data_IF_127238017191
#
_entry.id   IF_127238017191
#
_cell.length_a   1.000
_cell.length_b   1.000
_cell.length_c   1.000
_cell.angle_alpha   90.00
_cell.angle_beta   90.00
_cell.angle_gamma   90.00
#
_symmetry.space_group_name_H-M   'P 1'
#
loop_
_entity.id
_entity.type
_entity.pdbx_description
1 polymer ?
#
# COMPACT_ATOMS: atom_id res chain seq x y z
N UNK A 1 -17.12 -15.73 -8.63
CA UNK A 1 -15.95 -14.97 -8.03
C UNK A 1 -16.04 -15.03 -6.71
N UNK A 2 -15.60 -15.70 -5.81
CA UNK A 2 -15.31 -15.28 -4.43
C UNK A 2 -14.71 -13.99 -4.09
N UNK A 3 -15.30 -12.51 -3.66
CA UNK A 3 -15.01 -11.48 -2.87
C UNK A 3 -13.09 -11.57 -2.17
N UNK A 4 -12.19 -10.86 -3.05
CA UNK A 4 -11.28 -10.43 -1.93
C UNK A 4 -11.32 -9.63 -1.03
N UNK A 5 -11.27 -10.00 0.54
CA UNK A 5 -11.30 -9.27 1.72
C UNK A 5 -10.58 -7.70 1.33
N UNK A 6 -10.83 -6.74 1.63
CA UNK A 6 -10.68 -5.57 1.56
C UNK A 6 -8.88 -5.61 2.83
N UNK A 7 -8.10 -5.11 2.73
CA UNK A 7 -7.18 -4.56 3.24
C UNK A 7 -6.96 -3.29 3.21
N UNK A 8 -5.87 -2.69 4.16
CA UNK A 8 -5.66 -1.11 4.41
C UNK A 8 -4.16 -1.53 4.73
N UNK A 9 -3.55 -0.80 4.41
CA UNK A 9 -2.35 -0.59 4.96
C UNK A 9 -1.79 1.28 5.31
N UNK A 10 -1.25 1.14 6.19
CA UNK A 10 -0.46 2.36 6.41
C UNK A 10 1.16 2.64 5.96
N UNK A 11 0.57 3.86 5.28
CA UNK A 11 1.89 4.12 4.06
C UNK A 11 2.54 5.47 4.77
N UNK A 12 3.36 4.88 5.89
CA UNK A 12 4.67 5.66 7.19
C UNK A 12 5.53 5.39 6.80
N UNK A 13 6.81 6.12 7.49
CA UNK A 13 7.90 5.79 8.80
C UNK A 13 7.57 6.40 9.73
N UNK A 14 6.51 6.49 10.17
CA UNK A 14 6.53 7.80 11.49
C UNK A 14 5.85 6.42 12.78
N UNK A 15 7.01 6.09 13.23
CA UNK A 15 6.90 5.17 14.69
C UNK A 15 5.55 5.21 15.09
N UNK A 16 5.33 6.11 15.86
CA UNK A 16 4.19 6.46 16.81
C UNK A 16 2.44 6.07 16.29
N UNK A 17 2.54 6.99 15.26
CA UNK A 17 1.19 6.75 14.48
C UNK A 17 1.08 5.41 13.88
N UNK A 18 2.09 4.40 13.09
CA UNK A 18 1.85 3.53 12.62
C UNK A 18 1.94 2.57 13.91
N UNK A 19 2.59 2.60 15.20
CA UNK A 19 2.47 1.80 16.35
C UNK A 19 0.84 1.84 16.90
N UNK A 20 0.52 3.15 16.50
CA UNK A 20 -1.48 3.52 17.26
C UNK A 20 -2.50 2.16 16.36
N UNK A 21 -1.77 2.46 14.58
CA UNK A 21 -2.84 1.72 14.10
C UNK A 21 -2.50 -0.02 13.81
N UNK A 22 -1.63 -0.20 14.15
CA UNK A 22 -1.48 -1.48 14.12
C UNK A 22 -1.92 -2.29 15.65
N UNK A 23 -1.47 -1.15 16.97
CA UNK A 23 -2.62 -1.65 18.32
C UNK A 23 -3.72 -2.06 17.77
N UNK A 24 -4.47 -1.20 17.36
CA UNK A 24 -5.41 -0.63 16.96
C UNK A 24 -6.91 -1.87 15.95
N UNK A 25 -5.84 -2.69 15.55
CA UNK A 25 -5.86 -3.70 14.65
C UNK A 25 -6.75 -3.45 13.23
N UNK A 26 -6.57 -2.23 12.81
CA UNK A 26 -6.85 -1.49 11.58
C UNK A 26 -6.33 -2.00 10.29
N UNK A 27 -4.92 -1.74 10.71
CA UNK A 27 -4.38 -2.00 9.29
C UNK A 27 -3.47 -3.66 9.24
N UNK A 28 -3.61 -3.83 8.35
CA UNK A 28 -2.67 -5.55 7.99
C UNK A 28 -1.52 -5.39 8.02
N UNK A 29 -0.56 -3.94 7.73
CA UNK A 29 0.52 -3.92 7.75
C UNK A 29 0.60 -2.46 7.29
N UNK A 30 2.36 -2.20 6.54
CA UNK A 30 3.24 -1.09 6.56
C UNK A 30 3.44 -1.01 5.30
N UNK A 31 3.23 0.23 4.74
CA UNK A 31 3.84 0.23 3.52
C UNK A 31 5.39 1.76 3.61
N UNK A 32 5.95 1.39 3.03
CA UNK A 32 7.26 2.47 3.00
C UNK A 32 8.19 2.76 1.14
N UNK A 33 8.45 3.82 0.98
CA UNK A 33 9.30 4.22 -0.19
C UNK A 33 10.45 4.90 -0.05
N UNK A 34 11.64 5.10 -0.57
CA UNK A 34 12.31 5.96 -0.19
C UNK A 34 12.21 7.66 -0.09
N UNK A 35 10.94 8.54 -0.22
CA UNK A 35 10.49 9.39 -0.12
C UNK A 35 10.04 9.64 1.21
N UNK A 36 8.86 8.72 1.55
CA UNK A 36 8.54 7.94 3.07
C UNK A 36 9.24 7.96 4.03
N UNK A 37 10.26 7.45 3.80
CA UNK A 37 11.65 6.93 4.45
C UNK A 37 12.49 8.62 5.08
N UNK A 38 12.50 9.37 3.92
CA UNK A 38 12.88 10.67 4.41
C UNK A 38 12.08 11.54 5.32
N UNK A 39 10.78 11.53 5.18
CA UNK A 39 10.60 12.38 5.07
C UNK A 39 9.95 12.14 7.26
N UNK A 40 10.40 10.90 7.21
CA UNK A 40 9.82 10.63 8.48
C UNK A 40 11.39 10.39 9.21
N UNK A 41 12.20 11.08 8.64
CA UNK A 41 13.44 11.43 9.37
C UNK A 41 14.55 9.96 9.47
N UNK A 42 14.56 8.72 8.29
CA UNK A 42 14.84 8.27 8.10
C UNK A 42 15.26 7.63 7.18
N UNK A 43 16.46 6.60 7.56
CA UNK A 43 17.87 6.60 6.17
C UNK A 43 17.33 4.84 5.98
N UNK A 44 18.25 4.49 4.64
CA UNK A 44 18.02 2.95 4.42
C UNK A 44 18.94 2.20 6.03
N UNK A 45 19.52 2.52 6.30
CA UNK A 45 20.08 1.88 7.60
C UNK A 45 19.44 1.66 8.77
N UNK A 46 18.29 2.07 9.22
CA UNK A 46 16.91 2.23 9.76
C UNK A 46 15.76 0.92 9.20
N UNK A 47 16.16 0.64 7.97
CA UNK A 47 15.04 -0.38 7.84
C UNK A 47 15.43 -1.71 8.67
N UNK A 48 16.52 -2.69 8.69
CA UNK A 48 16.15 -3.23 10.00
C UNK A 48 15.45 -3.40 11.00
N UNK A 49 15.69 -1.90 12.33
CA UNK A 49 15.00 -1.64 13.32
C UNK A 49 13.57 -1.12 12.95
N UNK A 50 13.16 -0.93 11.76
CA UNK A 50 11.78 -0.76 11.25
C UNK A 50 10.85 -2.07 11.44
N UNK A 51 11.86 -2.71 10.24
CA UNK A 51 11.06 -4.35 10.07
C UNK A 51 11.07 -4.89 11.69
N UNK A 52 11.74 -5.04 12.90
CA UNK A 52 11.58 -5.54 14.10
C UNK A 52 10.90 -4.81 14.44
N UNK A 53 10.65 -3.98 14.82
CA UNK A 53 9.44 -3.51 15.50
C UNK A 53 8.05 -3.96 14.87
N UNK A 54 7.53 -3.25 13.82
CA UNK A 54 6.83 -3.60 12.95
C UNK A 54 5.93 -5.33 13.16
N UNK A 55 7.44 -5.71 12.86
CA UNK A 55 7.06 -7.30 13.01
C UNK A 55 5.93 -7.54 14.39
N UNK A 56 7.16 -7.06 15.48
CA UNK A 56 6.92 -7.38 16.52
C UNK A 56 5.32 -7.01 17.08
N UNK A 57 5.21 -5.73 16.56
CA UNK A 57 3.80 -5.23 16.78
C UNK A 57 2.65 -5.48 16.04
N UNK A 58 2.75 -6.49 15.36
CA UNK A 58 1.78 -7.18 14.25
C UNK A 58 1.68 -7.32 13.16
N UNK A 59 2.19 -6.58 12.54
CA UNK A 59 2.52 -5.97 11.36
C UNK A 59 2.34 -7.37 10.16
N UNK A 60 1.78 -7.72 9.60
CA UNK A 60 1.83 -9.25 8.91
C UNK A 60 2.31 -8.99 7.41
N UNK A 61 2.58 -7.46 6.64
CA UNK A 61 3.08 -7.28 5.61
C UNK A 61 3.67 -6.20 5.85
N UNK A 62 5.39 -5.96 5.48
CA UNK A 62 5.96 -5.18 5.68
C UNK A 62 7.04 -4.34 4.39
N UNK A 63 6.39 -3.33 3.72
CA UNK A 63 6.76 -3.04 2.41
C UNK A 63 8.29 -2.44 2.30
N UNK A 64 9.57 -2.60 1.94
CA UNK A 64 10.64 -1.97 1.71
C UNK A 64 10.60 -1.78 0.18
N UNK A 65 11.14 -0.83 -0.60
CA UNK A 65 11.47 -0.36 -1.86
C UNK A 65 12.90 -0.27 -2.02
N UNK A 66 13.62 -1.49 -2.98
CA UNK A 66 14.88 -1.64 -3.50
C UNK A 66 15.28 -0.11 -4.41
N UNK A 67 16.49 0.09 -4.58
CA UNK A 67 16.99 1.26 -5.16
C UNK A 67 18.02 0.54 -6.16
N UNK A 68 18.36 1.50 -7.13
CA UNK A 68 19.70 1.13 -8.39
C UNK A 68 19.29 1.79 -9.66
N UNK A 69 20.02 1.39 -10.39
CA UNK A 69 19.63 2.16 -11.65
C UNK A 69 19.54 1.50 -12.45
N UNK A 70 20.00 0.07 -12.64
CA UNK A 70 19.89 -1.18 -13.31
C UNK A 70 19.11 -2.57 -12.80
N UNK A 71 18.77 -3.41 -13.56
CA UNK A 71 18.55 -4.84 -12.92
C UNK A 71 19.35 -5.57 -11.76
N UNK A 72 21.19 -5.34 -12.06
CA UNK A 72 21.93 -5.75 -10.91
C UNK A 72 21.56 -5.16 -9.78
N UNK A 73 21.65 -3.74 -9.80
CA UNK A 73 21.58 -2.83 -8.64
C UNK A 73 20.47 -3.15 -7.30
N UNK A 74 19.55 -3.53 -8.62
CA UNK A 74 17.78 -3.73 -7.54
C UNK A 74 17.95 -5.17 -6.74
N UNK A 75 18.08 -6.30 -7.60
CA UNK A 75 18.38 -7.35 -7.06
C UNK A 75 19.30 -7.44 -5.94
N UNK A 76 20.69 -6.91 -6.00
CA UNK A 76 21.54 -6.61 -4.63
C UNK A 76 20.89 -6.19 -3.58
N UNK A 77 20.20 -4.97 -3.79
CA UNK A 77 19.88 -4.24 -3.23
C UNK A 77 18.56 -5.15 -2.11
N UNK A 78 17.46 -6.04 -2.98
CA UNK A 78 16.65 -6.64 -2.64
C UNK A 78 17.18 -7.85 -1.59
N UNK A 79 18.01 -8.44 -1.75
CA UNK A 79 18.71 -9.65 -0.76
C UNK A 79 18.85 -9.20 0.00
N UNK A 80 19.06 -7.68 0.61
CA UNK A 80 19.07 -7.48 1.94
C UNK A 80 17.80 -7.26 2.32
N UNK A 81 16.94 -6.57 2.28
CA UNK A 81 15.49 -6.16 2.05
C UNK A 81 14.82 -7.97 2.70
N UNK A 82 15.21 -8.88 1.54
CA UNK A 82 14.69 -9.71 2.01
C UNK A 82 15.61 -10.69 3.50
N UNK A 83 16.35 -10.51 3.45
CA UNK A 83 16.77 -11.07 4.58
C UNK A 83 16.25 -10.36 6.20
N UNK A 84 15.93 -9.29 6.01
CA UNK A 84 14.70 -9.13 7.21
C UNK A 84 14.18 -9.86 7.89
N UNK A 85 13.20 -11.08 6.72
CA UNK A 85 12.02 -11.84 7.62
C UNK A 85 11.14 -12.46 6.48
N UNK A 86 10.45 -13.72 6.32
CA UNK A 86 8.98 -13.71 5.67
C UNK A 86 7.99 -12.33 5.87
N UNK A 87 7.78 -11.74 6.59
CA UNK A 87 6.63 -10.77 6.51
C UNK A 87 7.36 -9.43 5.17
N UNK A 88 8.50 -9.59 4.59
CA UNK A 88 8.90 -8.46 3.90
C UNK A 88 7.90 -8.33 2.31
N UNK A 89 7.83 -8.01 1.84
CA UNK A 89 7.22 -7.72 0.47
C UNK A 89 8.02 -6.49 -0.41
N UNK A 90 8.46 -7.04 -1.22
CA UNK A 90 9.60 -6.40 -2.21
C UNK A 90 9.28 -5.26 -3.19
N UNK A 91 9.36 -3.81 -2.98
CA UNK A 91 8.77 -3.01 -3.83
C UNK A 91 9.66 -2.78 -4.85
N UNK A 92 9.75 -2.87 -5.95
CA UNK A 92 10.36 -2.58 -7.36
C UNK A 92 9.67 -1.63 -8.29
N UNK A 93 10.29 -0.70 -8.84
CA UNK A 93 9.92 0.64 -9.93
C UNK A 93 9.47 -0.20 -10.57
N UNK A 94 8.16 0.15 -11.32
CA UNK A 94 7.75 0.07 -12.71
C UNK A 94 8.84 0.58 -14.12
N UNK A 95 9.88 0.10 -14.02
CA UNK A 95 10.85 0.65 -15.33
C UNK A 95 11.76 -0.95 -16.17
N UNK A 96 11.92 -0.84 -17.10
CA UNK A 96 12.08 -2.19 -17.87
C UNK A 96 13.10 -2.97 -16.85
N UNK A 97 14.38 -2.21 -16.30
CA UNK A 97 14.83 -3.08 -15.11
C UNK A 97 14.22 -3.76 -14.33
N UNK A 98 13.44 -2.84 -13.83
CA UNK A 98 12.42 -3.00 -12.55
C UNK A 98 11.72 -4.05 -13.06
N UNK A 99 10.96 -4.27 -13.97
CA UNK A 99 10.41 -5.80 -14.28
C UNK A 99 11.02 -6.81 -14.81
N UNK A 100 12.56 -6.78 -15.20
CA UNK A 100 13.29 -7.74 -14.93
C UNK A 100 13.70 -8.45 -13.89
N UNK A 101 14.21 -7.39 -13.11
CA UNK A 101 14.61 -7.72 -11.37
C UNK A 101 13.36 -8.11 -10.44
N UNK A 102 11.90 -7.51 -10.81
CA UNK A 102 10.57 -8.62 -10.19
C UNK A 102 10.64 -9.92 -10.39
N UNK A 103 10.93 -10.09 -12.18
CA UNK A 103 10.61 -11.42 -12.42
C UNK A 103 11.67 -12.58 -11.99
N UNK A 104 12.82 -11.75 -11.73
CA UNK A 104 14.25 -12.81 -10.93
C UNK A 104 13.52 -13.33 -9.28
N UNK A 105 13.13 -12.13 -8.83
CA UNK A 105 12.95 -12.23 -7.70
C UNK A 105 11.51 -13.39 -6.95
N UNK A 106 10.47 -13.27 -8.11
CA UNK A 106 9.29 -13.88 -8.00
C UNK A 106 9.57 -15.43 -8.28
N UNK A 107 11.22 -15.74 -9.37
CA UNK A 107 10.94 -16.98 -9.23
C UNK A 107 11.64 -17.50 -8.51
N UNK A 108 12.37 -16.82 -7.25
CA UNK A 108 13.29 -16.97 -6.48
C UNK A 108 12.57 -16.84 -5.33
N UNK A 109 10.87 -17.14 -5.53
CA UNK A 109 9.63 -17.21 -4.44
C UNK A 109 9.49 -15.84 -3.46
N UNK A 110 10.16 -14.56 -3.78
CA UNK A 110 10.14 -13.47 -3.25
C UNK A 110 8.72 -12.56 -3.35
N UNK A 111 7.85 -12.57 -2.41
CA UNK A 111 6.70 -11.35 -1.83
C UNK A 111 7.02 -10.39 -3.06
N UNK A 112 6.74 -9.74 -4.32
CA UNK A 112 7.23 -8.71 -4.86
C UNK A 112 5.94 -7.72 -5.39
N UNK A 113 6.24 -6.34 -4.91
CA UNK A 113 5.14 -5.27 -5.30
C UNK A 113 5.99 -4.58 -6.68
N UNK A 114 5.43 -4.40 -7.60
CA UNK A 114 5.44 -3.25 -8.59
C UNK A 114 5.08 -1.85 -8.65
N UNK A 115 5.82 -0.80 -8.13
CA UNK A 115 5.51 0.51 -7.81
C UNK A 115 5.08 1.60 -8.76
N UNK A 116 4.08 2.12 -8.67
CA UNK A 116 4.54 3.47 -9.49
C UNK A 116 3.96 2.72 -11.21
N UNK A 117 2.57 2.19 -10.61
CA UNK A 117 2.32 1.51 -12.11
C UNK A 117 1.47 2.42 -12.45
N UNK A 118 1.23 3.07 -13.62
CA UNK A 118 0.26 4.31 -14.10
C UNK A 118 -0.28 3.47 -15.74
N UNK A 119 0.28 2.27 -16.00
CA UNK A 119 -0.76 2.09 -17.29
C UNK A 119 -1.27 0.74 -16.86
N UNK A 120 -2.44 0.21 -17.86
CA UNK A 120 -2.83 -0.84 -17.58
C UNK A 120 -2.11 -2.58 -18.60
N UNK A 121 -0.67 -1.85 -19.40
CA UNK A 121 0.05 -2.20 -20.07
C UNK A 121 0.70 -2.79 -19.09
N UNK A 122 1.39 -2.21 -18.30
CA UNK A 122 1.89 -2.18 -16.84
C UNK A 122 1.38 -3.05 -15.97
N UNK A 123 0.41 -3.03 -15.42
CA UNK A 123 -0.52 -4.30 -14.95
C UNK A 123 -0.12 -5.27 -15.56
N UNK A 124 -0.83 -5.44 -16.65
CA UNK A 124 -0.73 -6.85 -17.57
C UNK A 124 0.54 -7.43 -17.32
N UNK A 125 1.58 -6.77 -17.68
CA UNK A 125 2.92 -7.21 -17.71
C UNK A 125 3.57 -7.69 -16.38
N UNK A 126 2.75 -7.16 -15.41
CA UNK A 126 3.18 -7.29 -13.79
C UNK A 126 2.46 -9.06 -13.28
N UNK A 127 1.28 -8.76 -14.00
CA UNK A 127 0.58 -9.95 -13.54
C UNK A 127 1.09 -11.17 -14.68
N UNK A 128 1.67 -10.74 -15.93
CA UNK A 128 2.47 -12.17 -16.32
C UNK A 128 3.29 -12.85 -15.88
N UNK A 129 4.19 -11.67 -14.99
CA UNK A 129 5.37 -11.93 -14.85
C UNK A 129 4.79 -12.66 -13.06
N UNK A 130 3.82 -12.76 -12.53
CA UNK A 130 2.94 -13.29 -11.18
C UNK A 130 3.55 -12.76 -10.19
N UNK A 131 3.94 -11.09 -10.24
CA UNK A 131 3.78 -10.58 -8.99
C UNK A 131 2.53 -10.17 -7.78
N UNK A 132 2.75 -10.21 -6.43
CA UNK A 132 2.25 -10.10 -5.61
C UNK A 132 1.03 -8.82 -5.89
N UNK A 133 1.92 -7.67 -5.79
CA UNK A 133 1.10 -6.59 -5.54
C UNK A 133 1.78 -5.43 -7.03
N UNK A 134 0.48 -4.81 -7.39
CA UNK A 134 0.69 -3.50 -7.57
C UNK A 134 0.54 -2.37 -7.34
N UNK A 135 1.07 -1.43 -7.64
CA UNK A 135 1.29 -0.40 -6.96
C UNK A 135 0.40 0.53 -8.07
N UNK A 136 -0.79 0.81 -8.14
CA UNK A 136 -1.27 2.92 -9.01
C UNK A 136 -1.07 3.70 -7.86
N UNK A 137 -0.86 4.89 -8.33
CA UNK A 137 -0.87 6.18 -7.55
C UNK A 137 -1.85 6.83 -7.80
N UNK A 138 -2.73 6.42 -7.53
CA UNK A 138 -4.81 7.56 -7.70
C UNK A 138 -4.09 9.21 -7.54
N UNK A 139 -3.72 9.96 -6.66
CA UNK A 139 -3.22 11.41 -6.56
C UNK A 139 -2.48 11.87 -7.88
N UNK A 140 -1.04 10.86 -7.77
CA UNK A 140 -0.26 11.02 -8.90
C UNK A 140 -0.60 11.56 -10.15
N UNK A 141 -1.70 10.18 -10.39
CA UNK A 141 -2.57 10.23 -11.72
C UNK A 141 -3.08 11.42 -11.99
N UNK A 142 -4.26 11.43 -11.19
CA UNK A 142 -4.88 12.97 -11.11
C UNK A 142 -3.86 14.01 -10.88
N UNK A 143 -3.13 14.34 -10.35
CA UNK A 143 -1.97 15.40 -10.84
C UNK A 143 -1.54 15.49 -12.02
N UNK A 144 -1.32 14.27 -12.64
CA UNK A 144 -0.37 14.51 -14.51
C UNK A 144 -1.83 14.78 -15.06
N UNK A 145 -3.10 14.37 -14.87
CA UNK A 145 -4.09 14.50 -15.79
C UNK A 145 -4.43 16.39 -15.94
N UNK A 146 -4.55 16.75 -14.62
CA UNK A 146 -4.81 18.29 -14.34
C UNK A 146 -3.49 19.23 -15.52
N UNK A 147 -2.47 18.68 -15.19
CA UNK A 147 -1.12 19.17 -15.57
C UNK A 147 -1.14 19.56 -17.17
N UNK A 148 -1.61 18.25 -18.06
CA UNK A 148 -1.76 17.88 -19.32
C UNK A 148 -2.77 18.30 -19.95
N UNK A 149 -3.82 18.20 -18.97
CA UNK A 149 -5.21 18.40 -19.65
C UNK A 149 -5.68 17.26 -20.68
N UNK A 150 -5.67 15.57 -19.59
CA UNK A 150 -6.21 14.60 -20.20
C UNK A 150 -7.32 14.57 -20.28
N UNK A 151 -7.85 14.16 -21.27
CA UNK A 151 -9.48 14.27 -21.46
C UNK A 151 -9.94 12.55 -21.32
N UNK A 152 -9.08 11.52 -21.60
CA UNK A 152 -9.44 10.12 -21.34
C UNK A 152 -10.25 9.75 -20.36
N UNK A 153 -10.13 8.32 -20.53
CA UNK A 153 -10.78 7.69 -18.98
C UNK A 153 -9.92 7.85 -17.85
N UNK A 154 -11.01 8.49 -16.45
CA UNK A 154 -10.71 9.10 -14.99
C UNK A 154 -9.58 8.23 -14.35
N UNK A 155 -8.60 8.69 -14.02
CA UNK A 155 -7.67 7.59 -13.05
C UNK A 155 -8.42 6.52 -12.25
N UNK A 156 -9.67 6.51 -11.43
CA UNK A 156 -10.09 5.52 -10.29
C UNK A 156 -10.36 4.56 -12.13
N UNK A 157 -10.75 4.89 -13.42
CA UNK A 157 -11.71 4.07 -14.13
C UNK A 157 -10.22 2.98 -14.34
N UNK A 158 -9.18 3.71 -14.79
CA UNK A 158 -7.78 3.28 -14.82
C UNK A 158 -7.14 2.72 -14.31
N UNK A 159 -7.61 2.19 -12.39
CA UNK A 159 -6.92 1.60 -11.83
C UNK A 159 -7.97 0.39 -11.49
N UNK A 160 -9.25 0.73 -11.36
CA UNK A 160 -10.01 -0.57 -12.28
C UNK A 160 -10.02 -1.63 -13.17
N UNK A 161 -9.60 -1.18 -14.25
CA UNK A 161 -9.20 -1.48 -15.28
C UNK A 161 -8.05 -2.51 -15.04
N UNK A 162 -7.12 -1.84 -14.29
CA UNK A 162 -5.47 -2.77 -13.51
C UNK A 162 -5.86 -3.84 -12.93
N UNK A 163 -6.89 -3.53 -12.21
CA UNK A 163 -7.52 -4.60 -11.09
C UNK A 163 -8.53 -5.75 -12.02
N UNK A 164 -8.78 -5.33 -13.13
CA UNK A 164 -9.98 -6.27 -14.18
C UNK A 164 -8.05 -7.18 -15.10
N UNK A 165 -7.60 -6.52 -15.52
CA UNK A 165 -6.22 -7.40 -16.27
C UNK A 165 -5.59 -8.10 -15.41
N UNK A 166 -5.72 -8.12 -13.88
CA UNK A 166 -5.47 -8.79 -12.73
C UNK A 166 -6.00 -10.61 -12.67
N UNK A 167 -7.63 -10.20 -12.95
CA UNK A 167 -8.00 -11.40 -12.65
C UNK A 167 -7.52 -12.76 -12.98
N UNK A 168 -7.73 -13.64 -12.45
CA UNK A 168 -6.86 -14.96 -12.55
C UNK A 168 -5.59 -15.62 -12.54
N UNK A 169 -5.33 -14.35 -12.24
CA UNK A 169 -3.40 -14.40 -11.75
C UNK A 169 -3.20 -14.53 -9.95
N UNK A 170 -2.15 -13.88 -10.01
CA UNK A 170 -1.88 -13.76 -8.47
C UNK A 170 -1.91 -12.61 -7.79
N UNK A 171 -1.81 -11.25 -8.45
CA UNK A 171 -1.60 -10.02 -8.89
C UNK A 171 -2.86 -9.27 -8.25
N UNK A 172 -2.52 -8.28 -7.87
CA UNK A 172 -4.09 -7.44 -6.90
C UNK A 172 -3.28 -5.77 -6.86
N UNK A 173 -4.08 -5.20 -7.44
CA UNK A 173 -4.21 -4.02 -7.08
C UNK A 173 -4.35 -3.25 -5.20
N UNK A 174 -2.77 -2.91 -5.04
CA UNK A 174 -2.66 -2.04 -3.71
C UNK A 174 -2.83 -0.39 -4.38
N UNK A 175 -3.64 0.17 -4.14
CA UNK A 175 -4.06 1.27 -4.39
C UNK A 175 -2.94 2.60 -3.40
N UNK A 176 -2.30 3.36 -4.01
CA UNK A 176 -1.66 4.22 -2.99
C UNK A 176 -1.68 5.38 -3.34
N UNK A 177 -1.19 6.09 -2.73
CA UNK A 177 -1.44 8.14 -3.15
C UNK A 177 -2.88 8.16 -2.74
N UNK A 178 -3.64 8.06 -1.83
CA UNK A 178 -5.21 8.05 -1.43
C UNK A 178 -5.09 9.17 -1.03
N UNK A 179 -5.22 10.43 -0.61
CA UNK A 179 -5.48 11.69 -0.13
C UNK A 179 -6.98 11.68 0.84
N UNK A 180 -7.68 10.74 0.27
CA UNK A 180 -9.07 11.02 1.87
C UNK A 180 -9.73 10.07 1.29
N UNK A 181 -10.51 9.30 2.28
CA UNK A 181 -11.30 7.81 2.76
C UNK A 181 -12.17 7.74 2.01
N UNK A 182 -12.91 9.00 1.17
CA UNK A 182 -13.31 8.34 -0.47
C UNK A 182 -12.69 8.13 -1.29
N UNK A 183 -11.42 8.46 -1.11
CA UNK A 183 -10.61 7.82 -2.53
C UNK A 183 -10.57 6.48 -2.53
N UNK A 184 -10.42 5.63 -0.90
CA UNK A 184 -10.57 4.14 -0.61
C UNK A 184 -12.11 3.88 -1.06
N UNK A 185 -13.13 4.44 -0.54
CA UNK A 185 -14.58 3.99 -0.76
C UNK A 185 -14.66 3.80 -2.26
N UNK A 186 -14.27 4.73 -2.66
CA UNK A 186 -14.77 5.02 -4.97
C UNK A 186 -14.09 3.94 -5.07
N UNK A 187 -12.72 3.74 -5.33
CA UNK A 187 -11.88 2.26 -5.78
C UNK A 187 -12.12 1.31 -5.11
N UNK A 188 -12.77 0.98 -3.87
CA UNK A 188 -13.42 -0.26 -3.60
C UNK A 188 -14.50 -0.76 -4.12
N UNK A 189 -15.49 0.19 -4.25
CA UNK A 189 -16.81 0.05 -4.90
C UNK A 189 -16.55 -0.58 -6.49
N UNK A 190 -15.45 0.36 -6.98
CA UNK A 190 -14.50 -0.31 -8.61
C UNK A 190 -14.36 -1.42 -8.11
N UNK A 191 -14.02 -2.66 -7.25
CA UNK A 191 -13.42 -3.97 -7.32
C UNK A 191 -12.20 -3.57 -6.57
N UNK A 192 -11.30 -2.89 -6.68
CA UNK A 192 -10.25 -2.52 -5.77
C UNK A 192 -9.49 -3.48 -4.29
N UNK A 193 -8.92 -4.23 -4.50
CA UNK A 193 -9.12 -4.88 -3.09
C UNK A 193 -8.03 -3.96 -1.59
N UNK A 194 -7.11 -3.68 -2.21
CA UNK A 194 -6.04 -3.81 -1.24
C UNK A 194 -5.59 -1.84 -1.60
N UNK A 195 -5.30 -1.25 0.05
CA UNK A 195 -5.26 0.12 0.07
C UNK A 195 -4.14 0.50 0.83
N UNK A 196 -3.35 1.34 0.80
CA UNK A 196 -2.63 2.16 1.43
C UNK A 196 -2.45 3.76 1.47
N UNK A 197 -2.40 4.20 2.43
CA UNK A 197 -2.88 5.37 2.54
C UNK A 197 -1.94 5.90 4.16
N UNK A 198 -1.89 7.12 3.89
CA UNK A 198 -0.81 8.10 5.38
C UNK A 198 -2.27 8.08 6.19
N UNK A 199 -1.18 7.70 7.75
CA UNK A 199 -1.97 8.26 9.19
C UNK A 199 -3.28 8.70 9.42
N UNK A 200 -3.28 9.88 8.60
CA UNK A 200 -4.17 10.83 8.87
C UNK A 200 -5.70 10.50 7.97
N UNK A 201 -5.34 9.84 6.68
CA UNK A 201 -6.35 9.62 5.65
C UNK A 201 -7.02 8.21 6.38
N UNK A 202 -6.05 7.55 7.43
CA UNK A 202 -6.83 6.57 8.08
C UNK A 202 -7.66 6.37 9.09
N UNK A 203 -7.12 7.76 10.15
CA UNK A 203 -7.89 7.73 11.23
C UNK A 203 -8.96 8.62 10.62
N UNK A 204 -8.92 9.38 9.82
CA UNK A 204 -10.28 10.00 9.11
C UNK A 204 -11.83 9.06 9.37
N UNK A 205 -10.99 7.85 8.62
CA UNK A 205 -12.07 6.74 8.27
C UNK A 205 -12.51 6.15 10.01
N UNK A 206 -11.97 6.42 10.48
CA UNK A 206 -12.86 5.88 11.95
C UNK A 206 -13.18 6.84 12.71
N UNK A 207 -13.37 8.13 12.16
CA UNK A 207 -14.03 9.50 12.66
C UNK A 207 -15.65 9.62 11.99
N UNK A 208 -16.73 10.00 12.75
CA UNK A 208 -17.79 10.62 12.33
C UNK A 208 -18.18 11.20 13.22
N UNK A 209 -18.86 12.21 13.15
CA UNK A 209 -19.29 13.34 14.21
C UNK A 209 -20.66 12.39 14.95
N UNK A 210 -21.61 11.77 14.21
CA UNK A 210 -22.44 11.43 14.64
C UNK A 210 -22.56 9.93 15.65
N UNK A 211 -21.07 9.64 15.64
CA UNK A 211 -21.01 8.13 15.77
C UNK A 211 -19.98 8.93 17.52
N UNK A 212 -19.25 9.41 17.20
CA UNK A 212 -19.25 10.45 18.25
C UNK A 212 -20.18 11.14 19.51
N UNK A 213 -21.27 11.89 19.08
CA UNK A 213 -22.08 11.72 19.43
C UNK A 213 -23.16 10.96 20.23
N UNK A 214 -22.94 9.71 19.50
CA UNK A 214 -24.20 8.79 20.22
C UNK A 214 -23.17 7.71 20.93
N UNK A 215 -21.83 7.37 20.85
CA UNK A 215 -20.79 6.64 22.00
C UNK A 215 -20.71 7.56 23.38
N UNK A 216 -20.78 9.14 23.38
CA UNK A 216 -21.18 10.05 24.60
C UNK A 216 -22.44 9.60 24.78
N UNK A 217 -23.59 9.03 24.48
CA UNK A 217 -24.84 9.26 24.94
C UNK A 217 -24.44 7.54 25.39
N UNK A 218 -24.21 6.88 24.57
CA UNK A 218 -24.26 5.59 25.44
C UNK A 218 -23.97 5.60 26.69
N UNK A 219 -22.39 6.65 26.90
CA UNK A 219 -21.77 6.52 28.39
C UNK A 219 -22.38 7.06 29.28
N UNK A 220 -23.10 7.85 29.34
CA UNK A 220 -23.97 8.78 29.65
C UNK A 220 -24.76 8.09 30.33
N UNK A 221 -25.77 7.27 29.17
CA UNK A 221 -26.71 6.30 29.86
C UNK A 221 -26.64 5.27 30.59
N UNK A 222 -24.98 4.61 30.58
CA UNK A 222 -24.58 3.66 31.46
C UNK A 222 -24.18 4.18 32.95
N UNK A 223 -23.60 5.27 32.90
CA UNK A 223 -23.63 6.31 34.23
C UNK A 223 -24.75 6.22 34.90
N UNK A 224 -26.10 7.01 34.33
CA UNK A 224 -26.76 6.77 34.46
C UNK A 224 -27.70 5.51 35.69
N UNK A 225 -27.41 4.29 34.62
CA UNK A 225 -27.89 2.68 35.01
C UNK A 225 -26.93 2.35 36.14
N UNK A 226 -25.94 2.93 36.49
CA UNK A 226 -25.28 2.30 37.70
C UNK A 226 -23.68 1.40 37.27
N UNK A 227 -23.47 1.53 36.21
CA UNK A 227 -21.87 0.82 35.70
C UNK A 227 -21.16 1.60 36.17
#
# INVERSE_FOLDING_TARGET
MTAIPPRLYVDSADIDRVSRLLAAGVVHGVTTNPTILERGGRTAADIPELYARWESEGAQEIFFQTWGGDTASFLRNAEGIRALGDRVVVKVPAAADGFAAASALVRDGATVLVTAVYSVAQALAAANIGVHYIAPYLGRMRDAAAVTGFSGPGAEDVIARMQDVCVGSSTNVLAASLRSPEDIVGLRMLGVPYFTAAPDVIERMLLHEVSGSAAEEFDATMERLGA
#
